data_IF_949777568520
#
_entry.id   IF_949777568520
#
_cell.length_a   1.000
_cell.length_b   1.000
_cell.length_c   1.000
_cell.angle_alpha   90.00
_cell.angle_beta   90.00
_cell.angle_gamma   90.00
#
_symmetry.space_group_name_H-M   'P 1'
#
loop_
_entity.id
_entity.type
_entity.pdbx_description
1 polymer ?
#
# COMPACT_ATOMS: atom_id res chain seq x y z
N UNK A 1 43.86 -5.35 -0.66
CA UNK A 1 42.91 -5.09 -1.95
C UNK A 1 41.95 -5.39 -1.39
N UNK A 2 40.82 -4.15 -1.68
CA UNK A 2 39.87 -3.92 -0.94
C UNK A 2 38.37 -5.21 -0.89
N UNK A 3 37.78 -4.81 0.50
CA UNK A 3 36.54 -5.42 1.06
C UNK A 3 36.05 -4.85 -0.05
N UNK A 4 34.64 -5.84 -0.68
CA UNK A 4 33.81 -5.40 -1.40
C UNK A 4 32.59 -4.97 -0.99
N UNK A 5 32.30 -3.48 -1.02
CA UNK A 5 31.56 -2.70 -0.27
C UNK A 5 30.37 -3.81 -0.38
N UNK A 6 28.78 -3.82 0.15
CA UNK A 6 27.82 -4.37 0.22
C UNK A 6 27.14 -3.54 -0.38
N UNK A 7 26.92 -3.18 -1.76
CA UNK A 7 26.00 -2.54 -2.50
C UNK A 7 24.68 -2.69 -1.50
N UNK A 8 24.30 -2.40 -0.11
CA UNK A 8 22.72 -2.07 0.41
C UNK A 8 21.98 -1.54 -1.19
N UNK A 9 21.54 -1.68 -1.99
CA UNK A 9 20.45 -0.97 -2.64
C UNK A 9 19.38 -0.78 -1.77
N UNK A 10 19.31 0.26 -1.72
CA UNK A 10 18.09 1.54 -1.21
C UNK A 10 16.86 1.06 -1.75
N UNK A 11 16.62 -0.62 -1.87
CA UNK A 11 14.64 -0.57 -1.90
C UNK A 11 14.40 -0.30 -0.31
N UNK A 12 13.75 0.90 -0.62
CA UNK A 12 13.20 1.42 0.78
C UNK A 12 11.78 0.25 0.89
N UNK A 13 11.74 -0.25 1.54
CA UNK A 13 10.65 -1.36 1.71
C UNK A 13 9.53 -0.57 1.77
N UNK A 14 8.57 -1.29 1.16
CA UNK A 14 6.96 -0.55 1.14
C UNK A 14 6.62 -0.13 2.55
N UNK A 15 6.87 -1.07 3.71
CA UNK A 15 6.54 -0.53 5.56
C UNK A 15 6.88 0.54 5.81
N UNK A 16 8.02 1.28 5.06
CA UNK A 16 8.62 2.73 5.31
C UNK A 16 7.58 3.68 4.82
N UNK A 17 7.14 3.55 4.18
CA UNK A 17 5.86 4.11 3.79
C UNK A 17 4.50 4.05 4.04
N UNK A 18 4.03 2.89 4.37
CA UNK A 18 2.96 2.69 5.67
C UNK A 18 3.30 3.13 7.03
N UNK A 19 4.27 3.14 7.65
CA UNK A 19 4.50 3.59 9.07
C UNK A 19 5.00 5.34 9.17
N UNK A 20 5.30 5.53 7.70
CA UNK A 20 5.36 7.33 8.08
C UNK A 20 3.90 7.58 7.91
N UNK A 21 2.98 7.25 7.09
CA UNK A 21 2.12 7.26 6.87
C UNK A 21 0.59 7.03 7.68
N UNK A 22 0.94 6.12 8.60
CA UNK A 22 0.13 6.04 9.66
C UNK A 22 0.72 6.35 11.16
N UNK A 23 2.34 6.91 10.94
CA UNK A 23 2.44 8.01 11.89
C UNK A 23 1.83 9.64 11.81
N UNK A 24 1.81 9.72 10.38
CA UNK A 24 1.39 11.04 10.66
C UNK A 24 -0.20 11.37 10.48
N UNK A 25 -0.76 10.14 10.68
CA UNK A 25 -2.08 9.54 10.72
C UNK A 25 -2.55 9.68 12.19
N UNK A 26 -1.62 9.62 12.97
CA UNK A 26 -1.62 9.57 14.44
C UNK A 26 -2.30 7.79 15.13
N UNK A 27 -2.11 7.24 13.71
CA UNK A 27 -2.42 5.53 13.91
C UNK A 27 -1.12 4.57 14.30
N UNK A 28 -1.87 3.48 15.47
CA UNK A 28 -0.83 2.32 15.32
C UNK A 28 0.01 1.97 14.38
N UNK A 29 1.19 1.34 14.09
CA UNK A 29 1.84 0.92 13.50
C UNK A 29 1.14 -0.62 12.96
N UNK A 30 1.44 -1.19 11.70
CA UNK A 30 0.84 -1.87 11.05
C UNK A 30 2.24 -2.88 11.43
N UNK A 31 1.86 -4.20 11.81
CA UNK A 31 2.36 -5.31 11.34
C UNK A 31 3.09 -6.07 10.14
N UNK A 32 4.29 -6.21 9.70
CA UNK A 32 4.20 -6.71 8.14
C UNK A 32 4.18 -8.37 8.16
N UNK A 33 2.99 -8.78 7.45
CA UNK A 33 2.62 -10.06 7.83
C UNK A 33 3.17 -10.85 6.05
N UNK A 34 4.00 -11.64 5.85
CA UNK A 34 4.22 -12.64 4.88
C UNK A 34 3.22 -13.15 4.21
N UNK A 35 2.07 -13.78 4.98
CA UNK A 35 0.80 -14.77 4.58
C UNK A 35 0.15 -13.44 3.64
N UNK A 36 0.41 -12.25 4.11
CA UNK A 36 -0.48 -11.10 3.35
C UNK A 36 -0.25 -10.57 2.29
N UNK A 37 1.53 -10.82 2.39
CA UNK A 37 1.89 -10.56 1.16
C UNK A 37 1.67 -11.21 0.34
N UNK A 38 1.71 -13.06 0.26
CA UNK A 38 1.68 -13.92 -0.64
C UNK A 38 0.27 -13.83 -1.43
N UNK A 39 -0.69 -13.32 -0.64
CA UNK A 39 -2.10 -13.45 -1.24
C UNK A 39 -2.32 -12.18 -1.31
N UNK A 40 -1.50 -10.61 -1.34
CA UNK A 40 -1.56 -9.53 -2.58
C UNK A 40 -0.92 -10.28 -3.75
N UNK A 41 0.36 -10.57 -3.60
CA UNK A 41 0.63 -11.09 -4.91
C UNK A 41 -0.31 -11.90 -5.38
N UNK A 42 -0.61 -13.19 -5.36
CA UNK A 42 -1.37 -14.25 -5.83
C UNK A 42 -2.75 -13.51 -6.59
N UNK A 43 -3.64 -12.54 -5.92
CA UNK A 43 -4.45 -11.91 -6.52
C UNK A 43 -3.88 -10.32 -7.37
N UNK A 44 -2.90 -10.61 -7.60
CA UNK A 44 -2.25 -9.44 -8.58
C UNK A 44 -1.94 -10.38 -10.13
N UNK A 45 -1.37 -11.57 -9.48
CA UNK A 45 -0.88 -12.35 -10.59
C UNK A 45 -2.69 -13.07 -11.05
N UNK A 46 -3.41 -13.43 -10.52
CA UNK A 46 -4.47 -13.69 -11.10
C UNK A 46 -5.42 -12.70 -11.66
N UNK A 47 -4.96 -11.46 -11.18
CA UNK A 47 -6.47 -10.71 -11.33
C UNK A 47 -5.52 -10.44 -13.31
N UNK A 48 -4.70 -10.97 -14.05
CA UNK A 48 -3.86 -10.62 -15.18
C UNK A 48 -4.47 -9.53 -15.59
N UNK A 49 -4.00 -8.65 -15.26
CA UNK A 49 -4.12 -7.16 -15.30
C UNK A 49 -5.31 -6.06 -15.26
N UNK A 50 -6.61 -7.02 -14.49
CA UNK A 50 -7.90 -6.55 -14.03
C UNK A 50 -7.85 -6.72 -12.56
N UNK A 51 -8.19 -5.32 -11.70
CA UNK A 51 -8.52 -5.17 -10.74
C UNK A 51 -9.67 -6.09 -9.70
N UNK A 52 -9.30 -7.33 -9.81
CA UNK A 52 -10.59 -8.22 -9.22
C UNK A 52 -9.97 -8.87 -7.65
N UNK A 53 -10.75 -8.48 -6.84
CA UNK A 53 -10.32 -8.49 -5.34
C UNK A 53 -10.72 -10.30 -5.00
N UNK A 54 -9.53 -10.64 -4.26
CA UNK A 54 -9.90 -11.61 -3.91
C UNK A 54 -9.30 -11.95 -2.44
N UNK A 55 -10.59 -12.00 -1.77
CA UNK A 55 -9.84 -12.42 0.02
C UNK A 55 -9.70 -13.78 -0.08
N UNK A 56 -8.21 -13.64 0.13
CA UNK A 56 -7.38 -15.27 0.04
C UNK A 56 -7.82 -15.48 1.71
N UNK A 57 -7.49 -16.78 2.26
CA UNK A 57 -7.96 -17.01 3.66
C UNK A 57 -6.63 -15.86 4.71
N UNK A 58 -6.69 -15.67 5.77
CA UNK A 58 -6.28 -14.62 6.65
C UNK A 58 -6.60 -13.45 6.36
N UNK A 59 -6.90 -12.93 5.05
CA UNK A 59 -7.82 -11.82 4.33
C UNK A 59 -8.74 -11.34 4.75
N UNK A 60 -8.83 -9.82 5.58
CA UNK A 60 -9.67 -9.39 6.18
C UNK A 60 -9.91 -8.22 5.26
N UNK A 61 -9.54 -7.40 4.58
CA UNK A 61 -9.70 -6.37 3.99
C UNK A 61 -8.18 -6.05 2.59
N UNK A 62 -8.76 -5.96 1.32
CA UNK A 62 -7.88 -5.49 0.48
C UNK A 62 -8.09 -4.58 -0.16
N UNK A 63 -6.90 -3.86 -0.37
CA UNK A 63 -7.10 -2.44 -1.73
C UNK A 63 -6.08 -2.80 -3.12
N UNK A 64 -6.61 -2.58 -3.68
CA UNK A 64 -5.98 -2.26 -5.40
C UNK A 64 -5.72 -0.97 -5.99
N UNK A 65 -4.72 -1.28 -6.65
CA UNK A 65 -4.50 0.20 -7.87
C UNK A 65 -3.40 -0.16 -9.06
N UNK A 66 -3.30 0.30 -9.72
CA UNK A 66 -2.36 0.18 -11.29
C UNK A 66 -0.76 0.67 -10.15
N UNK A 67 -0.41 -0.43 -10.51
CA UNK A 67 1.10 0.12 -10.12
C UNK A 67 2.08 -0.94 -10.00
N UNK A 68 3.04 -0.27 -8.83
CA UNK A 68 4.29 -1.52 -8.25
C UNK A 68 5.07 -0.59 -6.77
N UNK A 69 4.86 -2.09 -6.19
CA UNK A 69 5.20 -1.36 -4.68
C UNK A 69 6.68 -1.68 -4.66
N UNK A 70 7.39 -1.47 -5.56
CA UNK A 70 8.64 -1.87 -5.18
C UNK A 70 9.22 -0.47 -6.28
N UNK A 71 8.38 0.42 -7.39
CA UNK A 71 8.93 1.35 -7.89
C UNK A 71 8.28 2.83 -7.41
N UNK A 72 6.83 2.92 -7.13
CA UNK A 72 5.89 4.08 -6.83
C UNK A 72 4.98 3.82 -5.74
N UNK A 73 5.25 2.93 -4.85
CA UNK A 73 4.21 2.90 -3.60
C UNK A 73 4.01 3.68 -2.76
N UNK A 74 4.54 5.14 -2.98
CA UNK A 74 4.11 6.24 -1.90
C UNK A 74 2.89 6.75 -2.70
N UNK A 75 3.22 6.74 -3.99
CA UNK A 75 2.17 7.84 -4.94
C UNK A 75 0.91 6.70 -5.00
N UNK A 76 0.93 5.21 -4.86
CA UNK A 76 -0.29 4.73 -4.70
C UNK A 76 -0.65 4.44 -3.65
N UNK A 77 0.05 4.34 -2.24
CA UNK A 77 -0.47 4.17 -0.89
C UNK A 77 -1.27 5.59 -0.61
N UNK A 78 -0.36 6.66 -0.91
CA UNK A 78 -1.01 8.14 -0.66
C UNK A 78 -1.98 8.43 -1.51
N UNK A 79 -0.96 9.09 -2.71
CA UNK A 79 -2.04 8.86 -4.18
C UNK A 79 -3.35 8.24 -4.67
N UNK A 80 -3.13 7.11 -4.78
CA UNK A 80 -4.84 5.78 -4.72
C UNK A 80 -5.29 6.14 -4.28
N UNK A 81 -4.67 5.90 -2.63
CA UNK A 81 -5.92 5.47 -1.73
C UNK A 81 -6.16 6.56 -0.78
N UNK A 82 -4.87 6.63 0.14
CA UNK A 82 -5.54 7.73 1.62
C UNK A 82 -6.12 9.13 0.88
N UNK A 83 -5.80 9.57 -0.21
CA UNK A 83 -6.39 10.69 -0.77
C UNK A 83 -7.35 10.98 -1.45
N UNK A 84 -7.80 9.53 -1.53
CA UNK A 84 -9.41 9.54 -1.22
C UNK A 84 -10.24 10.49 -0.25
N UNK A 85 -9.69 10.87 0.75
CA UNK A 85 -9.72 11.56 2.17
C UNK A 85 -8.91 12.33 2.45
N UNK A 86 -8.74 13.61 1.72
CA UNK A 86 -7.57 14.30 1.66
C UNK A 86 -8.11 15.31 3.09
N UNK A 87 -9.10 15.28 3.68
CA UNK A 87 -9.44 16.21 4.48
C UNK A 87 -8.70 15.22 5.84
N UNK A 88 -8.68 14.82 5.88
CA UNK A 88 -8.06 13.79 7.13
C UNK A 88 -7.05 14.32 7.95
N UNK A 89 -7.03 14.51 9.24
CA UNK A 89 -5.86 15.24 10.12
C UNK A 89 -3.82 14.23 9.77
N UNK A 90 -3.45 15.24 9.41
CA UNK A 90 -1.90 14.72 8.24
C UNK A 90 -1.99 14.34 7.33
N UNK A 91 -3.20 14.90 6.54
CA UNK A 91 -2.93 15.23 4.84
C UNK A 91 -3.10 16.51 4.23
N UNK A 92 -2.75 17.48 5.45
CA UNK A 92 -2.83 18.84 4.52
C UNK A 92 -2.11 19.23 3.50
N UNK A 93 -2.30 19.47 2.37
CA UNK A 93 -1.20 20.28 1.20
C UNK A 93 -0.43 18.95 0.71
N UNK A 94 -0.76 17.65 1.26
CA UNK A 94 -0.16 16.19 0.79
C UNK A 94 -0.71 15.90 -1.03
N UNK A 95 -2.39 15.99 -0.76
CA UNK A 95 -2.99 15.32 -2.05
C UNK A 95 -2.52 15.90 -3.60
N UNK A 96 -2.69 17.49 -3.20
CA UNK A 96 -1.82 17.98 -4.81
C UNK A 96 -0.95 17.75 -5.04
N UNK A 97 0.00 16.97 -4.61
CA UNK A 97 1.15 16.52 -5.38
C UNK A 97 0.95 14.87 -5.66
N UNK A 98 0.80 14.45 -5.13
CA UNK A 98 0.75 13.16 -4.45
C UNK A 98 -0.63 12.10 -5.32
N UNK A 99 -1.98 12.97 -5.35
CA UNK A 99 -3.01 12.49 -5.87
C UNK A 99 -2.87 12.58 -7.46
N UNK A 100 -1.89 13.39 -8.01
CA UNK A 100 -1.97 13.92 -9.74
C UNK A 100 -2.24 12.28 -11.02
N UNK A 101 -3.19 12.22 -11.38
CA UNK A 101 -3.18 10.96 -12.44
C UNK A 101 -4.32 9.95 -11.60
N UNK A 102 -4.53 10.75 -10.72
CA UNK A 102 -5.62 9.62 -9.63
C UNK A 102 -6.98 10.26 -9.49
N UNK A 103 -8.36 9.04 -9.99
CA UNK A 103 -9.60 9.58 -9.40
C UNK A 103 -10.40 8.73 -8.81
N UNK A 104 -11.04 9.70 -7.81
CA UNK A 104 -11.96 8.64 -6.96
C UNK A 104 -13.22 8.96 -7.01
N UNK A 105 -13.73 7.01 -6.90
CA UNK A 105 -15.32 7.21 -6.91
C UNK A 105 -15.95 6.77 -5.54
N UNK A 106 -14.83 6.63 -4.91
CA UNK A 106 -15.31 6.16 -3.36
C UNK A 106 -14.10 6.35 -2.29
N UNK A 107 -14.27 5.94 -1.09
CA UNK A 107 -13.10 6.05 -0.38
C UNK A 107 -12.86 5.06 0.76
N UNK A 108 -13.14 3.80 -0.11
CA UNK A 108 -12.90 2.72 0.39
C UNK A 108 -11.63 2.05 0.71
N UNK A 109 -10.90 2.91 0.64
CA UNK A 109 -9.48 2.39 0.49
C UNK A 109 -9.07 3.30 1.59
N UNK A 110 -9.13 4.92 1.54
CA UNK A 110 -8.76 5.56 2.40
C UNK A 110 -9.45 4.55 3.91
N UNK A 111 -10.54 4.41 3.62
CA UNK A 111 -11.52 3.96 5.06
C UNK A 111 -10.39 2.46 5.96
N UNK A 112 -10.27 1.53 4.85
CA UNK A 112 -9.54 0.32 4.91
C UNK A 112 -8.25 0.64 5.93
N UNK A 113 -7.53 1.71 4.83
CA UNK A 113 -6.06 1.52 5.57
C UNK A 113 -6.09 2.26 7.04
N UNK A 114 -6.99 3.59 7.04
CA UNK A 114 -7.02 4.04 8.22
C UNK A 114 -7.61 3.15 9.23
N UNK A 115 -7.94 2.41 9.33
CA UNK A 115 -8.86 1.56 10.16
C UNK A 115 -7.68 1.15 11.15
N UNK A 116 -8.29 1.04 12.93
CA UNK A 116 -7.75 0.65 13.65
C UNK A 116 -7.93 -1.12 14.38
N UNK A 117 -8.78 -1.54 13.38
CA UNK A 117 -9.23 -2.96 13.34
C UNK A 117 -8.26 -4.00 13.13
N UNK A 118 -7.45 -3.32 12.11
CA UNK A 118 -6.06 -4.13 10.88
C UNK A 118 -5.21 -3.50 12.18
N UNK A 119 -4.15 -4.86 12.20
CA UNK A 119 -2.79 -4.63 12.79
C UNK A 119 -1.99 -5.19 12.13
N UNK A 120 -2.15 -5.99 10.93
CA UNK A 120 -1.29 -6.44 10.10
C UNK A 120 -1.57 -6.23 8.45
N UNK A 121 -0.43 -6.41 7.89
CA UNK A 121 -0.57 -6.20 6.36
C UNK A 121 0.23 -6.69 5.18
N UNK A 122 0.45 -7.14 4.16
CA UNK A 122 1.05 -7.62 3.53
C UNK A 122 0.52 -6.89 1.75
N UNK A 123 1.60 -6.04 1.45
CA UNK A 123 1.61 -5.76 0.15
C UNK A 123 2.94 -6.06 -0.95
N UNK A 124 2.37 -6.38 -2.32
CA UNK A 124 3.21 -6.94 -3.45
C UNK A 124 2.29 -6.48 -4.84
N UNK A 125 2.87 -6.22 -6.07
CA UNK A 125 2.74 -6.41 -7.14
C UNK A 125 3.08 -7.33 -8.44
N UNK A 126 1.88 -7.70 -8.84
CA UNK A 126 2.45 -8.06 -10.14
C UNK A 126 1.73 -7.44 -11.51
N UNK A 127 1.80 -7.95 -12.93
CA UNK A 127 1.04 -7.08 -13.79
C UNK A 127 0.62 -6.16 -13.90
N UNK A 128 1.38 -4.94 -13.71
CA UNK A 128 0.75 -3.76 -13.85
C UNK A 128 -0.32 -3.36 -12.47
N UNK A 129 -0.94 -4.34 -11.65
CA UNK A 129 -1.40 -4.15 -10.44
C UNK A 129 -0.47 -4.40 -8.95
N UNK A 130 -0.26 -3.66 -8.18
CA UNK A 130 -0.09 -3.50 -7.00
C UNK A 130 -1.65 -3.51 -5.93
N UNK A 131 -1.24 -4.21 -4.81
CA UNK A 131 -2.15 -4.58 -3.63
C UNK A 131 -1.70 -4.83 -2.13
N UNK A 132 -2.70 -4.15 -1.57
CA UNK A 132 -2.24 -4.95 0.15
C UNK A 132 -3.22 -5.41 0.57
N UNK A 133 -2.88 -6.36 1.39
CA UNK A 133 -3.92 -7.35 2.35
C UNK A 133 -4.11 -7.02 3.97
N UNK A 134 -5.05 -6.83 4.57
CA UNK A 134 -5.18 -6.38 5.82
C UNK A 134 -5.71 -7.19 6.49
N UNK A 135 -5.40 -7.36 7.84
CA UNK A 135 -5.71 -8.04 8.78
C UNK A 135 -5.55 -7.53 10.27
#
# INVERSE_FOLDING_TARGET
SAAAAIEVSNTTSYMVVVDEWRTNLALPKLTRDAILEANAYKTCVDGDGQMVHQLNSGTLAQVLAPGDVKQNFKHIFVGAWLCEKPNMAGMSGVCGKESIGWHYLTTDHADILTSTKYTKIGCASSGGIAGCDLA
#
